data_IF_778476563051
#
_entry.id   IF_778476563051
#
_cell.length_a   1.000
_cell.length_b   1.000
_cell.length_c   1.000
_cell.angle_alpha   90.00
_cell.angle_beta   90.00
_cell.angle_gamma   90.00
#
_symmetry.space_group_name_H-M   'P 1'
#
loop_
_entity.id
_entity.type
_entity.pdbx_description
1 polymer ?
#
# COMPACT_ATOMS: atom_id res chain seq x y z
N UNK A 1 -10.61 -55.58 8.84
CA UNK A 1 -10.03 -54.33 9.91
C UNK A 1 -9.79 -53.00 8.86
N UNK A 2 -10.73 -52.34 9.09
CA UNK A 2 -10.65 -51.02 8.03
C UNK A 2 -9.53 -50.01 8.52
N UNK A 3 -8.86 -49.75 7.92
CA UNK A 3 -7.42 -48.38 8.47
C UNK A 3 -8.28 -47.16 7.97
N UNK A 4 -8.32 -46.76 9.29
CA UNK A 4 -8.28 -45.26 9.85
C UNK A 4 -7.45 -44.32 9.05
N UNK A 5 -7.43 -44.07 7.86
CA UNK A 5 -6.60 -42.96 7.78
C UNK A 5 -6.43 -41.66 8.32
N UNK A 6 -5.39 -40.84 9.20
CA UNK A 6 -5.54 -39.65 9.95
C UNK A 6 -5.75 -38.69 8.98
N UNK A 7 -7.53 -38.10 9.15
CA UNK A 7 -7.73 -37.08 8.19
C UNK A 7 -7.06 -35.48 8.75
N UNK A 8 -6.62 -35.90 9.87
CA UNK A 8 -6.01 -33.94 10.81
C UNK A 8 -5.13 -33.55 9.69
N UNK A 9 -3.63 -33.97 8.57
CA UNK A 9 -3.00 -33.38 8.62
C UNK A 9 -3.67 -32.67 7.11
N UNK A 10 -4.51 -33.50 6.43
CA UNK A 10 -4.36 -33.03 4.96
C UNK A 10 -5.53 -30.89 5.33
N UNK A 11 -6.47 -31.20 6.56
CA UNK A 11 -6.94 -29.98 7.24
C UNK A 11 -6.02 -29.28 7.44
N UNK A 12 -4.80 -29.67 8.15
CA UNK A 12 -3.74 -28.30 8.55
C UNK A 12 -2.67 -28.15 6.95
N UNK A 13 -2.90 -28.14 6.09
CA UNK A 13 -2.14 -27.65 4.82
C UNK A 13 -3.20 -26.68 3.90
N UNK A 14 -4.18 -27.05 4.18
CA UNK A 14 -5.53 -26.31 3.44
C UNK A 14 -5.75 -24.95 4.32
N UNK A 15 -4.99 -24.83 5.63
CA UNK A 15 -5.07 -23.24 5.86
C UNK A 15 -3.77 -21.97 5.95
N UNK A 16 -3.35 -22.72 5.39
CA UNK A 16 -1.99 -22.25 4.95
C UNK A 16 -1.83 -21.20 3.84
N UNK A 17 -2.82 -21.52 2.62
CA UNK A 17 -2.91 -20.78 1.74
C UNK A 17 -4.34 -20.24 1.11
N UNK A 18 -4.11 -18.70 1.63
CA UNK A 18 -4.88 -17.54 1.46
C UNK A 18 -4.60 -16.27 2.79
N UNK A 19 -3.92 -15.76 2.72
CA UNK A 19 -3.10 -14.25 2.77
C UNK A 19 -3.15 -13.67 1.98
N UNK A 20 -4.06 -13.36 0.61
CA UNK A 20 -4.13 -12.42 -0.64
C UNK A 20 -4.47 -10.99 -0.06
N UNK A 21 -3.45 -10.60 0.20
CA UNK A 21 -4.31 -8.94 0.01
C UNK A 21 -4.86 -8.52 -0.80
N UNK A 22 -5.81 -7.90 -0.74
CA UNK A 22 -6.63 -7.55 -2.15
C UNK A 22 -6.35 -6.34 -2.65
N UNK A 23 -5.65 -6.85 -3.89
CA UNK A 23 -5.00 -6.48 -4.99
C UNK A 23 -5.47 -5.70 -6.18
N UNK A 24 -6.24 -4.48 -6.26
CA UNK A 24 -7.16 -4.28 -6.82
C UNK A 24 -6.83 -3.55 -7.93
N UNK A 25 -7.08 -4.71 -9.38
CA UNK A 25 -6.54 -4.87 -10.60
C UNK A 25 -7.65 -3.49 -11.61
N UNK A 26 -6.92 -2.83 -11.90
CA UNK A 26 -7.66 -1.66 -12.69
C UNK A 26 -6.93 -1.99 -14.50
N UNK A 27 -7.77 -2.30 -15.32
CA UNK A 27 -7.57 -2.34 -16.60
C UNK A 27 -7.60 -1.06 -17.39
N UNK A 28 -6.83 -0.31 -17.57
CA UNK A 28 -6.40 0.82 -18.47
C UNK A 28 -5.61 0.53 -20.06
N UNK A 29 -6.08 1.51 -20.84
CA UNK A 29 -5.17 1.41 -22.24
C UNK A 29 -4.35 2.43 -22.71
N UNK A 30 -3.96 2.22 -23.41
CA UNK A 30 -2.83 3.57 -23.51
C UNK A 30 -3.33 4.70 -24.31
N UNK A 31 -3.06 5.81 -23.77
CA UNK A 31 -3.58 7.03 -24.43
C UNK A 31 -5.10 7.59 -23.82
N UNK A 32 -6.03 6.70 -22.70
CA UNK A 32 -7.13 7.17 -21.94
C UNK A 32 -6.42 7.78 -20.70
N UNK A 33 -7.50 8.45 -20.46
CA UNK A 33 -7.26 9.02 -19.14
C UNK A 33 -7.70 8.85 -18.04
N UNK A 34 -7.04 8.42 -16.98
CA UNK A 34 -7.09 7.21 -15.68
C UNK A 34 -7.82 8.12 -14.50
N UNK A 35 -8.46 7.76 -13.68
CA UNK A 35 -9.01 8.59 -12.79
C UNK A 35 -9.33 7.65 -11.49
N UNK A 36 -7.86 7.90 -10.37
CA UNK A 36 -7.88 7.27 -9.18
C UNK A 36 -8.49 7.70 -8.10
N UNK A 37 -8.82 7.07 -7.03
CA UNK A 37 -9.72 7.94 -6.08
C UNK A 37 -10.03 6.75 -4.60
N UNK A 38 -10.31 7.27 -3.51
CA UNK A 38 -10.22 6.60 -2.42
C UNK A 38 -11.65 7.19 -1.86
N UNK A 39 -12.38 6.84 -0.65
CA UNK A 39 -13.38 7.72 -0.14
C UNK A 39 -13.08 9.26 -0.24
N UNK A 40 -14.21 10.07 -0.58
CA UNK A 40 -13.56 11.76 -0.85
C UNK A 40 -13.39 12.48 0.94
N UNK A 41 -13.63 11.24 1.48
CA UNK A 41 -13.40 12.22 3.11
C UNK A 41 -11.89 11.60 4.35
N UNK A 42 -11.54 10.92 2.83
CA UNK A 42 -9.96 10.43 3.61
C UNK A 42 -8.79 11.33 3.43
N UNK A 43 -9.34 12.66 2.92
CA UNK A 43 -8.10 13.75 2.55
C UNK A 43 -7.09 13.62 2.12
N UNK A 44 -6.57 13.04 1.08
CA UNK A 44 -5.67 12.60 -0.14
C UNK A 44 -5.07 13.38 -0.47
N UNK A 45 -3.68 14.09 -0.07
CA UNK A 45 -2.91 15.11 -0.98
C UNK A 45 -1.85 14.13 -1.62
N UNK A 46 -1.34 13.68 -1.63
CA UNK A 46 -0.52 12.83 -1.72
C UNK A 46 -0.95 11.51 -2.70
N UNK A 47 -0.06 11.19 -3.65
CA UNK A 47 0.07 9.71 -4.21
C UNK A 47 1.09 9.27 -4.47
N UNK A 48 1.28 8.04 -4.22
CA UNK A 48 2.65 7.27 -4.39
C UNK A 48 2.71 5.92 -5.50
N UNK A 49 3.38 6.15 -6.44
CA UNK A 49 3.40 4.98 -7.59
C UNK A 49 4.64 4.00 -7.17
N UNK A 50 4.53 2.97 -7.75
CA UNK A 50 5.83 1.74 -7.53
C UNK A 50 5.57 1.23 -8.72
N UNK A 51 6.34 1.43 -9.90
CA UNK A 51 6.38 0.78 -10.97
C UNK A 51 7.94 0.52 -11.91
N UNK A 52 8.21 -0.51 -12.65
CA UNK A 52 9.43 -0.61 -12.86
C UNK A 52 9.51 0.42 -14.33
N UNK A 53 10.83 1.19 -14.52
CA UNK A 53 11.76 1.56 -15.61
C UNK A 53 12.83 1.20 -15.73
N UNK A 54 12.88 0.85 -16.59
CA UNK A 54 14.58 0.60 -17.50
C UNK A 54 15.05 -1.24 -16.56
N UNK A 55 13.70 -1.91 -16.00
CA UNK A 55 14.37 -2.70 -15.14
C UNK A 55 14.32 -2.74 -13.43
N UNK A 56 14.59 -1.71 -13.31
CA UNK A 56 14.81 -0.76 -12.10
C UNK A 56 13.35 -0.46 -11.43
N UNK A 57 12.62 -0.97 -10.01
CA UNK A 57 11.73 -0.62 -9.54
C UNK A 57 12.26 0.56 -9.09
N UNK A 58 11.07 1.66 -9.17
CA UNK A 58 11.38 3.14 -8.94
C UNK A 58 9.92 3.42 -7.98
N UNK A 59 10.19 3.88 -6.92
CA UNK A 59 9.17 4.83 -6.02
C UNK A 59 9.04 6.06 -6.58
N UNK A 60 8.20 7.12 -6.70
CA UNK A 60 7.41 8.21 -7.19
C UNK A 60 6.68 8.63 -6.22
N UNK A 61 6.55 9.81 -6.03
CA UNK A 61 5.47 10.77 -5.50
C UNK A 61 4.65 11.68 -5.80
N UNK A 62 3.55 12.25 -6.18
CA UNK A 62 2.94 12.79 -6.71
C UNK A 62 1.66 14.45 -5.87
N UNK A 63 2.45 15.46 -5.50
CA UNK A 63 1.76 15.99 -4.46
C UNK A 63 0.62 17.13 -4.88
N UNK A 64 -0.70 17.21 -3.97
CA UNK A 64 -1.88 18.08 -4.47
C UNK A 64 -0.91 19.37 -4.70
N UNK A 65 -1.27 19.95 -6.16
CA UNK A 65 -0.42 21.54 -5.65
C UNK A 65 -1.71 22.24 -5.24
N UNK A 66 -1.30 23.50 -4.03
CA UNK A 66 -2.17 24.03 -3.35
C UNK A 66 -1.10 25.63 -3.72
N UNK A 67 -2.17 26.35 -4.11
CA UNK A 67 -1.62 27.88 -4.38
C UNK A 67 -0.26 27.93 -5.59
N UNK A 68 0.54 28.85 -5.59
CA UNK A 68 0.89 29.44 -6.62
C UNK A 68 2.26 28.27 -7.23
N UNK A 69 2.92 27.75 -6.34
CA UNK A 69 4.27 26.99 -6.32
C UNK A 69 3.57 26.28 -7.69
N UNK A 70 3.52 25.84 -8.48
CA UNK A 70 3.39 25.04 -9.40
C UNK A 70 4.72 23.92 -10.22
N UNK A 71 5.73 24.39 -9.57
CA UNK A 71 7.06 24.08 -10.35
C UNK A 71 7.32 22.80 -9.20
N UNK A 72 6.41 22.67 -8.22
CA UNK A 72 7.29 21.46 -7.04
C UNK A 72 6.16 20.29 -6.96
N UNK A 73 5.05 20.58 -7.62
CA UNK A 73 3.56 19.64 -7.94
C UNK A 73 3.28 19.50 -9.15
N UNK A 74 3.57 19.67 -10.08
CA UNK A 74 3.39 19.45 -11.18
C UNK A 74 4.53 17.98 -12.35
N UNK A 75 4.61 17.43 -11.32
CA UNK A 75 5.49 16.25 -11.69
C UNK A 75 5.50 14.94 -10.86
N UNK A 76 6.14 13.87 -11.40
CA UNK A 76 6.56 12.72 -10.59
C UNK A 76 7.72 12.44 -9.49
N UNK A 77 8.18 13.54 -8.11
CA UNK A 77 9.66 13.13 -7.05
C UNK A 77 9.38 11.84 -7.46
N UNK A 78 10.55 11.45 -7.77
CA UNK A 78 11.75 10.15 -7.69
C UNK A 78 11.80 10.61 -5.77
N UNK A 79 11.47 9.05 -5.23
CA UNK A 79 11.66 9.34 -3.54
C UNK A 79 13.05 9.09 -3.35
N UNK A 80 13.51 7.85 -3.83
CA UNK A 80 15.47 8.34 -3.68
C UNK A 80 16.13 8.93 -3.70
N UNK A 81 16.37 9.85 -5.12
CA UNK A 81 17.18 10.39 -5.49
C UNK A 81 16.77 12.01 -5.70
N UNK A 82 15.24 12.15 -5.34
CA UNK A 82 14.27 13.77 -5.05
C UNK A 82 14.31 14.28 -6.23
N UNK A 83 14.62 13.69 -7.49
CA UNK A 83 14.42 14.50 -8.72
C UNK A 83 13.40 14.58 -8.90
N UNK A 84 12.34 15.60 -9.76
CA UNK A 84 11.10 15.57 -9.99
C UNK A 84 11.18 15.60 -11.62
N UNK A 85 10.15 14.55 -12.56
CA UNK A 85 9.79 14.31 -13.78
C UNK A 85 8.54 15.35 -13.82
N UNK A 86 8.34 16.39 -14.50
CA UNK A 86 7.71 16.92 -15.17
C UNK A 86 6.27 16.18 -15.24
N UNK A 87 4.72 15.98 -15.19
CA UNK A 87 4.05 15.57 -15.59
C UNK A 87 2.67 16.21 -16.04
N UNK A 88 1.75 15.95 -16.83
CA UNK A 88 -0.03 16.60 -17.16
C UNK A 88 -0.69 15.72 -15.99
N UNK A 89 -0.38 15.04 -15.11
CA UNK A 89 -0.70 14.05 -14.17
C UNK A 89 -1.09 15.10 -12.93
N UNK A 90 -2.11 14.99 -12.47
CA UNK A 90 -2.47 15.94 -11.39
C UNK A 90 -3.65 15.54 -10.42
N UNK A 91 -2.79 15.71 -9.02
CA UNK A 91 -4.20 15.41 -7.52
C UNK A 91 -4.95 15.98 -7.47
N UNK A 92 -5.93 16.08 -7.90
CA UNK A 92 -7.56 16.74 -7.70
C UNK A 92 -7.60 17.18 -6.55
N UNK A 93 -8.66 18.71 -6.18
CA UNK A 93 -8.46 19.06 -4.64
C UNK A 93 -9.57 17.90 -4.11
N UNK A 94 -9.97 17.06 -4.14
CA UNK A 94 -10.90 16.38 -4.06
C UNK A 94 -10.23 15.36 -3.34
N UNK A 95 -8.68 15.29 -3.57
CA UNK A 95 -8.16 13.74 -3.79
C UNK A 95 -7.63 13.07 -4.68
N UNK A 96 -8.27 13.14 -5.39
CA UNK A 96 -8.48 11.93 -6.64
C UNK A 96 -7.12 11.82 -7.69
N UNK A 97 -6.68 11.19 -7.98
CA UNK A 97 -5.18 11.32 -9.02
C UNK A 97 -6.12 11.00 -10.09
N UNK A 98 -5.57 12.04 -10.69
CA UNK A 98 -5.56 11.75 -13.13
C UNK A 98 -4.47 11.57 -13.66
N UNK A 99 -4.29 10.61 -14.19
CA UNK A 99 -3.50 10.45 -15.18
C UNK A 99 -3.90 10.96 -16.70
N UNK A 100 -3.29 11.63 -17.18
CA UNK A 100 -4.06 13.01 -18.20
C UNK A 100 -4.08 11.64 -19.53
N UNK A 101 -3.00 10.60 -19.53
CA UNK A 101 -2.82 9.66 -20.84
C UNK A 101 -2.17 8.77 -20.21
N UNK A 102 -2.36 7.55 -19.97
CA UNK A 102 -1.82 6.74 -19.63
C UNK A 102 -0.65 5.73 -20.36
N UNK A 103 0.04 5.51 -19.68
CA UNK A 103 1.68 5.06 -20.59
C UNK A 103 1.36 3.54 -19.99
N UNK A 104 1.93 2.76 -20.79
CA UNK A 104 2.42 1.09 -20.52
C UNK A 104 3.33 1.42 -19.34
N UNK A 105 4.70 2.19 -19.72
CA UNK A 105 5.36 2.34 -18.75
C UNK A 105 4.84 3.01 -16.86
N UNK A 106 3.58 3.55 -16.85
CA UNK A 106 2.82 3.63 -15.74
C UNK A 106 2.48 2.71 -15.00
N UNK A 107 2.09 1.22 -15.85
CA UNK A 107 1.74 0.20 -14.78
C UNK A 107 2.35 -0.02 -13.70
N UNK A 108 2.00 -0.11 -12.62
CA UNK A 108 2.42 -0.69 -11.18
C UNK A 108 1.30 -0.22 -9.88
N UNK A 109 1.89 -0.30 -9.23
CA UNK A 109 1.03 -0.20 -7.80
C UNK A 109 1.32 1.27 -7.46
N UNK A 110 -0.66 1.83 -7.31
CA UNK A 110 -0.55 3.55 -6.97
C UNK A 110 -1.78 3.68 -5.42
N UNK A 111 -0.70 3.81 -4.37
CA UNK A 111 -1.18 4.12 -3.03
C UNK A 111 -1.32 5.38 -2.50
N UNK A 112 -1.59 5.94 -1.26
CA UNK A 112 -1.40 7.12 -1.10
C UNK A 112 -1.20 7.11 0.49
N UNK A 113 0.11 7.77 1.02
CA UNK A 113 0.70 7.25 1.92
C UNK A 113 -0.47 8.06 3.17
N UNK A 114 -1.12 9.48 2.82
CA UNK A 114 -2.49 9.80 3.67
C UNK A 114 -3.12 9.27 3.87
N UNK A 115 -3.31 7.71 3.97
CA UNK A 115 -4.26 6.59 4.20
C UNK A 115 -3.54 6.22 5.97
N UNK A 116 -3.83 6.76 6.51
CA UNK A 116 -3.67 6.73 7.67
C UNK A 116 -4.26 5.40 8.02
N UNK A 117 -4.08 4.72 8.23
CA UNK A 117 -4.59 3.28 9.00
C UNK A 117 -5.05 3.70 10.71
N UNK A 118 -6.27 4.10 10.46
CA UNK A 118 -6.95 4.24 12.33
C UNK A 118 -6.94 2.93 12.81
N UNK A 119 -5.87 2.59 13.82
CA UNK A 119 -5.23 1.40 14.37
C UNK A 119 -6.42 2.05 16.08
N UNK A 120 -8.11 1.60 14.90
CA UNK A 120 -9.67 1.21 16.01
C UNK A 120 -8.75 0.19 17.09
N UNK A 121 -8.14 1.00 18.45
CA UNK A 121 -8.29 -0.37 19.30
C UNK A 121 -9.99 -0.60 20.00
N UNK A 122 -9.87 -2.52 19.79
CA UNK A 122 -10.98 -2.86 20.31
C UNK A 122 -11.09 -1.93 21.66
N UNK A 123 -12.78 -1.36 21.41
CA UNK A 123 -13.22 -0.88 22.61
C UNK A 123 -13.53 -1.91 23.31
N UNK A 124 -12.75 -1.90 24.61
CA UNK A 124 -12.94 -3.12 25.56
C UNK A 124 -12.40 -4.51 25.20
N UNK A 125 -11.23 -4.71 24.99
CA UNK A 125 -10.22 -5.55 25.57
C UNK A 125 -10.93 -6.04 26.85
N UNK A 126 -11.32 -6.95 26.69
CA UNK A 126 -11.61 -7.59 28.18
C UNK A 126 -9.85 -8.70 28.26
N UNK A 127 -9.09 -7.76 28.64
CA UNK A 127 -7.67 -8.54 28.95
C UNK A 127 -8.15 -9.97 29.78
N UNK A 128 -8.35 -10.98 29.19
CA UNK A 128 -8.20 -12.03 30.65
C UNK A 128 -6.87 -11.92 30.56
N UNK A 129 -6.14 -11.94 31.25
CA UNK A 129 -5.31 -12.17 32.42
C UNK A 129 -4.79 -13.29 32.90
N UNK A 130 -4.43 -14.53 31.88
CA UNK A 130 -3.94 -15.57 32.12
C UNK A 130 -3.01 -15.59 33.27
N UNK A 131 -3.24 -15.14 34.68
CA UNK A 131 -1.91 -15.95 35.64
C UNK A 131 -0.64 -16.29 35.11
N UNK A 132 0.41 -15.59 34.57
CA UNK A 132 1.93 -16.13 34.23
C UNK A 132 1.81 -17.17 35.48
N UNK A 133 1.72 -18.84 35.69
CA UNK A 133 2.59 -19.16 35.90
C UNK A 133 3.94 -19.32 35.08
N UNK A 134 4.83 -19.66 36.02
CA UNK A 134 6.34 -19.24 35.45
C UNK A 134 6.77 -20.66 34.37
N UNK A 135 7.29 -20.31 33.35
CA UNK A 135 8.69 -21.10 33.03
C UNK A 135 9.32 -20.23 32.23
N UNK A 136 10.62 -19.31 32.28
CA UNK A 136 11.79 -19.37 32.11
C UNK A 136 12.24 -20.12 30.43
N UNK A 137 11.90 -18.80 28.87
CA UNK A 137 13.40 -18.85 28.53
C UNK A 137 13.99 -17.55 28.48
N UNK A 138 15.23 -17.16 28.56
CA UNK A 138 15.70 -16.11 27.80
C UNK A 138 16.85 -16.05 26.65
N UNK A 139 16.10 -15.66 25.63
CA UNK A 139 16.75 -14.98 24.96
C UNK A 139 16.99 -13.53 24.24
N UNK A 140 17.44 -12.88 24.83
CA UNK A 140 18.27 -11.71 24.49
C UNK A 140 18.30 -11.54 22.67
N UNK A 141 17.46 -10.44 22.29
CA UNK A 141 18.11 -9.61 21.18
C UNK A 141 18.33 -8.45 21.26
N UNK A 142 19.59 -7.70 21.51
CA UNK A 142 19.74 -5.97 21.34
C UNK A 142 19.38 -5.17 19.59
N UNK A 143 19.18 -4.46 20.35
CA UNK A 143 18.49 -3.31 18.62
C UNK A 143 19.91 -2.94 19.44
N UNK A 144 21.06 -2.84 17.74
CA UNK A 144 22.37 -1.67 18.06
C UNK A 144 21.73 -0.38 17.06
N UNK A 145 21.80 0.55 17.87
CA UNK A 145 22.31 1.81 17.11
C UNK A 145 23.62 2.03 16.95
#
# INVERSE_FOLDING_TARGET
>A
MTKLVPLLPLLAVLTIGVVDGALMHMPAKAGEKVVLGFDPKLKINTWERTRTVHGVTVTETITKCIGDNKAECSGWKNVETGKVTPSKDVVAMDGRLMIASFQKTDEGLYQSPDMQMSLRRPLKALVWRTPLLASSFSSFMHFNT
#
